data_IF_029925103058
#
_entry.id   IF_029925103058
#
_cell.length_a   1.000
_cell.length_b   1.000
_cell.length_c   1.000
_cell.angle_alpha   90.00
_cell.angle_beta   90.00
_cell.angle_gamma   90.00
#
_symmetry.space_group_name_H-M   'P 1'
#
loop_
_entity.id
_entity.type
_entity.pdbx_description
1 polymer ?
#
# COMPACT_ATOMS: atom_id res chain seq x y z
N UNK A 1 -28.79 -9.00 -18.08
CA UNK A 1 -28.16 -9.80 -17.92
C UNK A 1 -27.03 -8.93 -18.60
N UNK A 2 -25.76 -8.97 -18.25
CA UNK A 2 -24.60 -9.08 -18.40
C UNK A 2 -23.98 -7.13 -18.68
N UNK A 3 -23.27 -7.06 -17.54
CA UNK A 3 -21.96 -5.65 -18.14
C UNK A 3 -21.29 -5.60 -16.30
N UNK A 4 -21.47 -5.57 -15.61
CA UNK A 4 -21.11 -5.40 -14.18
C UNK A 4 -19.36 -5.75 -14.09
N UNK A 5 -19.45 -7.14 -14.19
CA UNK A 5 -18.06 -7.68 -13.82
C UNK A 5 -17.04 -7.91 -14.41
N UNK A 6 -16.97 -6.88 -15.42
CA UNK A 6 -15.77 -6.49 -15.76
C UNK A 6 -14.54 -5.71 -15.35
N UNK A 7 -14.91 -4.39 -14.99
CA UNK A 7 -14.87 -3.23 -13.90
C UNK A 7 -13.62 -4.14 -13.18
N UNK A 8 -13.60 -4.61 -12.14
CA UNK A 8 -13.06 -5.36 -10.79
C UNK A 8 -11.87 -6.02 -11.34
N UNK A 9 -12.00 -6.97 -11.96
CA UNK A 9 -10.70 -7.95 -12.54
C UNK A 9 -9.69 -6.84 -13.50
N UNK A 10 -10.33 -5.83 -14.13
CA UNK A 10 -9.26 -4.71 -14.54
C UNK A 10 -8.65 -4.48 -13.58
N UNK A 11 -8.75 -3.49 -12.44
CA UNK A 11 -7.86 -2.89 -11.37
C UNK A 11 -7.07 -3.67 -10.74
N UNK A 12 -7.39 -5.49 -10.38
CA UNK A 12 -6.62 -6.55 -10.19
C UNK A 12 -5.24 -6.83 -11.24
N UNK A 13 -6.03 -6.88 -12.78
CA UNK A 13 -5.23 -6.96 -13.82
C UNK A 13 -4.00 -5.70 -14.18
N UNK A 14 -4.23 -4.37 -13.46
CA UNK A 14 -3.33 -3.48 -13.74
C UNK A 14 -2.54 -3.24 -12.17
N UNK A 15 -2.78 -3.79 -11.44
CA UNK A 15 -1.52 -3.97 -10.32
C UNK A 15 -0.79 -5.14 -10.50
N UNK A 16 -1.10 -6.40 -11.32
CA UNK A 16 -0.62 -7.43 -11.57
C UNK A 16 0.47 -6.77 -13.19
N UNK A 17 -0.19 -6.07 -13.67
CA UNK A 17 0.46 -5.68 -14.91
C UNK A 17 1.96 -4.70 -14.42
N UNK A 18 1.31 -3.59 -13.80
CA UNK A 18 2.08 -2.99 -13.79
C UNK A 18 3.56 -3.40 -12.61
N UNK A 19 3.34 -4.46 -11.79
CA UNK A 19 4.13 -5.63 -11.41
C UNK A 19 5.12 -6.15 -12.09
N UNK A 20 4.44 -6.70 -13.02
CA UNK A 20 4.83 -7.72 -14.38
C UNK A 20 6.03 -6.50 -15.18
N UNK A 21 5.53 -5.45 -15.43
CA UNK A 21 6.06 -4.20 -15.94
C UNK A 21 7.72 -3.81 -15.27
N UNK A 22 7.43 -3.65 -13.86
CA UNK A 22 8.60 -3.14 -13.10
C UNK A 22 9.31 -4.60 -13.20
N UNK A 23 8.98 -5.68 -13.04
CA UNK A 23 9.84 -6.95 -12.71
C UNK A 23 10.36 -6.93 -14.52
N UNK A 24 10.13 -7.27 -15.08
CA UNK A 24 10.50 -7.19 -16.66
C UNK A 24 11.60 -5.56 -16.68
N UNK A 25 10.96 -4.50 -16.30
CA UNK A 25 11.70 -3.25 -16.59
C UNK A 25 13.14 -3.51 -15.63
N UNK A 26 13.41 -4.45 -14.75
CA UNK A 26 14.22 -5.03 -13.79
C UNK A 26 15.19 -5.99 -14.39
N UNK A 27 14.82 -7.09 -15.13
CA UNK A 27 15.33 -7.44 -15.97
C UNK A 27 15.97 -6.99 -17.47
N UNK A 28 14.92 -6.10 -17.64
CA UNK A 28 15.61 -5.23 -19.26
C UNK A 28 17.26 -4.42 -18.57
N UNK A 29 17.15 -4.25 -17.12
CA UNK A 29 17.95 -3.05 -16.89
C UNK A 29 19.35 -4.29 -16.28
N UNK A 30 19.10 -4.72 -15.98
CA UNK A 30 20.08 -6.33 -16.01
C UNK A 30 20.71 -7.01 -17.35
N UNK A 31 19.50 -6.93 -18.33
CA UNK A 31 20.25 -6.74 -19.71
C UNK A 31 21.16 -6.35 -20.66
N UNK A 32 21.69 -4.93 -20.10
CA UNK A 32 21.94 -3.83 -20.59
C UNK A 32 23.14 -3.60 -20.46
N UNK A 33 24.16 -4.54 -20.00
CA UNK A 33 25.42 -5.16 -19.68
C UNK A 33 26.07 -3.80 -18.70
N UNK A 34 27.19 -3.91 -17.77
CA UNK A 34 27.62 -2.76 -17.05
C UNK A 34 28.58 -2.01 -18.62
N UNK A 35 28.12 -0.58 -18.35
CA UNK A 35 28.67 0.21 -19.42
C UNK A 35 30.01 -0.04 -19.00
N UNK A 36 30.69 -0.29 -20.05
CA UNK A 36 32.31 -0.64 -20.20
C UNK A 36 33.08 0.80 -20.78
N UNK A 37 33.19 1.40 -19.80
CA UNK A 37 34.07 2.69 -19.89
C UNK A 37 35.23 2.46 -20.26
N UNK A 38 35.36 2.68 -21.64
CA UNK A 38 37.03 2.40 -22.62
C UNK A 38 37.63 3.75 -22.19
N UNK A 39 38.73 4.08 -21.60
CA UNK A 39 39.46 5.12 -21.31
C UNK A 39 39.72 5.98 -22.40
N UNK A 40 39.69 6.80 -22.09
CA UNK A 40 40.80 8.43 -23.06
C UNK A 40 41.87 7.40 -24.06
N UNK A 41 41.35 7.04 -25.19
CA UNK A 41 42.78 6.93 -25.70
C UNK A 41 43.17 8.17 -26.44
N UNK A 42 44.32 8.30 -26.11
CA UNK A 42 45.36 8.74 -25.90
C UNK A 42 45.84 8.40 -27.69
N UNK A 43 45.68 9.02 -28.44
CA UNK A 43 46.53 8.69 -30.01
C UNK A 43 47.43 10.07 -29.70
N UNK A 44 49.08 9.77 -29.49
CA UNK A 44 49.66 11.14 -29.96
C UNK A 44 49.93 11.39 -31.21
N UNK A 45 50.28 12.22 -31.90
CA UNK A 45 50.66 12.41 -33.01
C UNK A 45 52.06 12.19 -33.02
N UNK A 46 51.99 11.42 -34.48
CA UNK A 46 53.02 10.96 -35.07
C UNK A 46 54.69 12.04 -35.02
N UNK A 47 55.26 11.74 -34.01
CA UNK A 47 56.45 12.30 -33.63
C UNK A 47 57.05 11.61 -34.89
N UNK A 48 58.00 12.54 -35.89
CA UNK A 48 58.65 12.06 -36.75
C UNK A 48 60.31 11.15 -36.16
N UNK A 49 60.02 10.42 -35.41
CA UNK A 49 61.15 9.50 -34.97
C UNK A 49 61.76 9.25 -36.18
N UNK A 50 63.28 10.16 -35.84
CA UNK A 50 64.43 9.98 -37.09
C UNK A 50 64.70 8.38 -36.62
N UNK A 51 65.15 7.38 -37.27
CA UNK A 51 65.56 6.52 -36.76
C UNK A 51 67.20 6.77 -36.36
N UNK A 52 66.78 6.32 -34.72
CA UNK A 52 68.59 6.30 -34.02
C UNK A 52 69.07 4.62 -34.84
N UNK A 53 69.96 5.15 -35.37
CA UNK A 53 71.20 3.57 -35.73
C UNK A 53 71.27 3.06 -34.46
N UNK A 54 70.59 2.01 -34.22
CA UNK A 54 71.03 1.32 -32.38
C UNK A 54 70.07 1.12 -32.43
N UNK A 55 68.63 0.72 -32.65
CA UNK A 55 67.43 -0.04 -31.77
C UNK A 55 67.19 -1.33 -32.57
N UNK A 56 67.40 -2.73 -32.15
CA UNK A 56 66.97 -3.65 -32.64
C UNK A 56 66.07 -3.80 -32.77
N UNK A 57 65.22 -4.40 -33.97
CA UNK A 57 63.81 -4.31 -33.79
C UNK A 57 63.72 -5.95 -33.65
N UNK A 58 63.56 -6.50 -32.27
CA UNK A 58 62.77 -7.03 -31.79
C UNK A 58 61.61 -7.42 -32.58
N UNK A 59 61.68 -8.09 -33.93
CA UNK A 59 60.47 -8.96 -34.39
C UNK A 59 60.03 -10.03 -33.52
N UNK A 60 59.58 -10.22 -32.71
CA UNK A 60 58.79 -11.02 -31.94
C UNK A 60 56.96 -10.29 -32.46
N UNK A 61 56.31 -10.85 -33.25
CA UNK A 61 54.96 -10.53 -33.56
C UNK A 61 54.64 -11.24 -31.99
N UNK A 62 53.93 -10.28 -31.34
CA UNK A 62 53.28 -11.01 -29.61
C UNK A 62 52.61 -12.38 -30.37
N UNK A 63 52.63 -13.21 -30.46
CA UNK A 63 51.65 -14.64 -30.53
C UNK A 63 50.35 -14.09 -29.52
N UNK A 64 49.28 -14.05 -30.11
CA UNK A 64 48.15 -14.13 -29.55
C UNK A 64 48.04 -15.05 -28.40
N UNK A 65 48.27 -14.54 -27.24
CA UNK A 65 47.62 -15.84 -26.30
C UNK A 65 46.38 -15.72 -25.85
N UNK A 66 45.81 -17.31 -26.74
CA UNK A 66 44.85 -17.17 -26.63
C UNK A 66 44.24 -17.77 -25.06
N UNK A 67 43.68 -16.81 -24.40
CA UNK A 67 43.13 -17.04 -23.74
C UNK A 67 42.06 -17.74 -23.60
N UNK A 68 41.82 -18.90 -23.06
CA UNK A 68 40.34 -19.67 -23.56
C UNK A 68 39.27 -18.71 -22.28
N UNK A 69 38.69 -18.11 -23.33
CA UNK A 69 37.40 -17.32 -22.63
C UNK A 69 36.55 -19.12 -22.33
N UNK A 70 36.64 -19.61 -21.04
CA UNK A 70 35.77 -20.85 -20.77
C UNK A 70 34.54 -19.75 -20.22
N UNK A 71 33.40 -19.75 -21.57
CA UNK A 71 32.26 -18.69 -21.06
C UNK A 71 31.52 -19.27 -19.83
N UNK A 72 32.50 -19.14 -18.58
CA UNK A 72 31.43 -19.50 -16.65
C UNK A 72 30.16 -17.95 -17.26
N UNK A 73 29.31 -19.29 -17.71
CA UNK A 73 27.76 -18.63 -17.37
C UNK A 73 27.84 -18.42 -15.94
N UNK A 74 28.12 -17.19 -15.54
CA UNK A 74 27.76 -16.81 -14.01
C UNK A 74 26.45 -16.75 -13.89
N UNK A 75 26.29 -17.98 -12.85
CA UNK A 75 25.01 -18.74 -13.08
C UNK A 75 24.29 -17.95 -11.73
N UNK A 76 25.29 -17.10 -10.70
CA UNK A 76 25.02 -16.13 -9.58
C UNK A 76 24.26 -15.59 -9.10
N UNK A 77 23.93 -14.64 -10.47
CA UNK A 77 22.67 -13.67 -10.44
C UNK A 77 21.40 -14.15 -10.79
N UNK A 78 21.20 -15.39 -11.61
CA UNK A 78 20.27 -15.75 -11.87
C UNK A 78 19.76 -17.16 -10.22
N UNK A 79 20.68 -17.38 -9.55
CA UNK A 79 20.07 -17.98 -8.30
C UNK A 79 19.95 -16.03 -7.36
N UNK A 80 20.67 -15.44 -7.12
CA UNK A 80 19.85 -14.20 -6.45
C UNK A 80 18.10 -14.17 -6.84
N UNK A 81 17.83 -14.05 -8.22
CA UNK A 81 16.83 -13.42 -8.13
C UNK A 81 16.24 -14.52 -7.79
N UNK A 82 15.70 -15.93 -8.43
CA UNK A 82 15.25 -16.74 -7.45
C UNK A 82 14.95 -16.71 -6.34
N UNK A 83 16.03 -16.20 -5.40
CA UNK A 83 15.90 -16.38 -4.25
C UNK A 83 15.22 -15.31 -3.90
N UNK A 84 15.09 -13.89 -4.38
CA UNK A 84 14.92 -12.43 -4.47
C UNK A 84 13.31 -13.40 -4.40
N UNK A 85 12.44 -13.50 -5.79
CA UNK A 85 11.01 -14.38 -5.91
C UNK A 85 10.67 -15.10 -4.64
N UNK A 86 11.16 -15.79 -4.50
CA UNK A 86 10.87 -16.79 -3.87
C UNK A 86 10.34 -16.08 -2.27
N UNK A 87 11.46 -15.11 -2.17
CA UNK A 87 11.27 -14.32 -0.33
C UNK A 87 10.07 -13.28 -0.74
N UNK A 88 10.25 -12.90 -1.84
CA UNK A 88 9.19 -11.67 -2.01
C UNK A 88 7.65 -12.49 -2.35
N UNK A 89 7.58 -14.19 -2.74
CA UNK A 89 5.95 -14.81 -2.29
C UNK A 89 5.99 -15.43 -1.46
N UNK A 90 7.02 -15.61 -0.30
CA UNK A 90 7.08 -16.20 1.06
C UNK A 90 6.59 -14.87 1.82
N UNK A 91 7.07 -13.71 1.87
CA UNK A 91 6.65 -12.29 2.53
C UNK A 91 5.10 -12.28 1.94
N UNK A 92 4.32 -12.30 1.29
CA UNK A 92 3.24 -12.00 0.41
C UNK A 92 2.06 -13.37 0.79
N UNK A 93 2.46 -14.18 0.44
CA UNK A 93 2.13 -15.19 1.89
C UNK A 93 2.19 -15.69 3.06
N UNK A 94 2.53 -14.78 3.51
CA UNK A 94 2.90 -14.67 4.72
C UNK A 94 2.54 -13.27 5.76
N UNK A 95 2.13 -12.37 4.65
CA UNK A 95 1.05 -11.48 4.62
C UNK A 95 -0.33 -11.42 4.36
N UNK A 96 -0.34 -12.49 3.57
CA UNK A 96 -1.59 -12.44 3.48
C UNK A 96 -2.18 -14.02 4.68
N UNK A 97 -1.63 -14.28 5.41
CA UNK A 97 -1.69 -15.60 6.23
C UNK A 97 -1.78 -14.59 7.38
N UNK A 98 -0.98 -13.68 7.58
CA UNK A 98 -1.01 -12.57 9.30
C UNK A 98 -2.57 -11.94 8.19
N UNK A 99 -2.50 -11.50 7.47
CA UNK A 99 -3.83 -10.41 7.49
C UNK A 99 -5.03 -11.28 7.51
N UNK A 100 -5.19 -12.59 7.05
CA UNK A 100 -6.02 -13.53 7.51
C UNK A 100 -6.15 -13.96 9.37
N UNK A 101 -4.96 -14.58 9.79
CA UNK A 101 -5.30 -14.82 11.12
C UNK A 101 -5.15 -13.48 12.20
N UNK A 102 -5.19 -12.48 11.71
CA UNK A 102 -5.02 -11.17 12.26
C UNK A 102 -6.27 -10.47 11.83
N UNK A 103 -7.04 -11.06 11.16
CA UNK A 103 -8.41 -10.70 11.42
C UNK A 103 -9.23 -11.27 12.68
N UNK A 104 -9.35 -11.37 13.36
CA UNK A 104 -9.87 -11.49 14.52
C UNK A 104 -11.42 -12.02 13.95
N UNK A 105 -11.36 -13.49 13.90
CA UNK A 105 -12.93 -13.90 13.84
C UNK A 105 -12.76 -13.98 15.26
N UNK A 106 -13.75 -13.48 16.45
CA UNK A 106 -13.20 -13.50 17.20
C UNK A 106 -14.09 -15.03 18.14
N UNK A 107 -13.53 -16.20 18.29
CA UNK A 107 -14.23 -17.05 19.13
C UNK A 107 -13.66 -16.62 20.33
N UNK A 108 -14.27 -16.35 21.65
CA UNK A 108 -14.23 -15.85 22.80
C UNK A 108 -13.14 -16.52 23.44
N UNK A 109 -11.97 -15.71 23.64
CA UNK A 109 -10.93 -15.97 24.98
C UNK A 109 -11.06 -15.25 26.16
N UNK A 110 -11.64 -15.55 27.18
CA UNK A 110 -11.11 -15.33 28.74
C UNK A 110 -9.70 -15.51 28.28
N UNK A 111 -9.37 -14.42 29.52
CA UNK A 111 -8.08 -15.18 30.47
C UNK A 111 -7.06 -13.84 30.66
N UNK A 112 -7.44 -13.50 31.71
CA UNK A 112 -6.40 -12.77 32.89
C UNK A 112 -4.97 -11.69 32.16
N UNK A 113 -5.43 -10.91 32.64
CA UNK A 113 -3.70 -10.31 33.08
C UNK A 113 -4.05 -9.16 34.37
N UNK A 114 -3.68 -9.96 35.47
CA UNK A 114 -3.97 -9.54 36.74
C UNK A 114 -3.13 -8.00 36.85
N UNK A 115 -3.75 -7.34 38.05
CA UNK A 115 -3.58 -6.11 38.26
C UNK A 115 -4.91 -5.32 39.28
N UNK A 116 -4.83 -5.96 40.60
CA UNK A 116 -5.23 -5.63 41.50
C UNK A 116 -5.98 -4.38 41.83
N UNK A 117 -7.31 -4.52 42.18
CA UNK A 117 -7.92 -3.72 43.51
C UNK A 117 -9.53 -4.39 43.17
N UNK A 118 -9.84 -5.00 44.61
CA UNK A 118 -11.20 -5.15 44.94
C UNK A 118 -12.41 -4.53 44.00
N UNK A 119 -13.26 -5.66 43.69
CA UNK A 119 -13.98 -5.06 43.18
C UNK A 119 -14.98 -6.03 41.82
N UNK A 120 -15.60 -7.02 42.53
CA UNK A 120 -16.05 -7.99 41.72
C UNK A 120 -16.93 -7.55 40.85
N UNK A 121 -16.87 -6.60 39.95
CA UNK A 121 -17.92 -6.51 38.64
C UNK A 121 -17.88 -7.03 37.58
N UNK A 122 -18.82 -8.12 36.93
CA UNK A 122 -18.65 -8.67 36.22
C UNK A 122 -18.13 -8.39 35.05
N UNK A 123 -17.66 -8.85 33.76
CA UNK A 123 -16.82 -8.25 32.57
C UNK A 123 -17.90 -7.53 32.27
N UNK A 124 -18.31 -6.24 32.24
CA UNK A 124 -18.94 -5.15 31.36
C UNK A 124 -19.10 -5.62 29.55
N UNK A 125 -20.13 -6.10 29.35
CA UNK A 125 -19.98 -6.05 27.95
C UNK A 125 -19.21 -5.13 26.95
N UNK A 126 -18.48 -6.01 25.89
CA UNK A 126 -17.86 -4.25 25.71
C UNK A 126 -18.86 -3.49 25.22
N UNK A 127 -18.25 -2.25 25.36
CA UNK A 127 -19.04 -1.50 25.05
C UNK A 127 -19.75 -0.86 23.62
N UNK A 128 -21.06 -1.34 22.88
CA UNK A 128 -21.29 -1.33 21.87
C UNK A 128 -22.12 0.66 21.14
N UNK A 129 -20.90 0.58 20.28
CA UNK A 129 -21.42 1.82 19.62
C UNK A 129 -23.05 2.57 19.35
N UNK A 130 -23.44 3.71 20.83
CA UNK A 130 -24.71 3.87 19.89
C UNK A 130 -24.84 4.43 18.67
N UNK A 131 -25.56 3.77 17.98
CA UNK A 131 -26.07 3.92 16.64
C UNK A 131 -26.16 5.28 16.05
N UNK A 132 -27.16 5.78 16.50
CA UNK A 132 -27.73 7.35 16.30
C UNK A 132 -26.38 8.43 16.60
N UNK A 133 -25.43 8.21 17.05
CA UNK A 133 -24.08 9.35 17.29
C UNK A 133 -23.41 8.97 15.73
N UNK A 134 -23.23 7.72 15.12
CA UNK A 134 -22.42 7.67 14.53
C UNK A 134 -23.15 7.93 13.17
N UNK A 135 -24.88 8.23 13.41
CA UNK A 135 -25.39 8.39 12.07
C UNK A 135 -25.55 10.42 11.96
N UNK A 136 -25.58 10.72 12.55
CA UNK A 136 -25.08 12.50 13.30
C UNK A 136 -23.48 12.62 12.61
N UNK A 137 -22.84 11.99 13.03
CA UNK A 137 -21.31 12.26 12.08
C UNK A 137 -21.42 11.99 10.66
N UNK A 138 -22.04 10.95 10.62
CA UNK A 138 -22.20 10.47 8.99
C UNK A 138 -23.18 11.79 8.64
N UNK A 139 -23.87 12.41 8.76
CA UNK A 139 -24.95 13.42 8.23
C UNK A 139 -24.26 14.04 8.14
N UNK A 140 -23.59 14.97 8.98
CA UNK A 140 -22.72 15.96 9.41
C UNK A 140 -21.95 15.93 8.26
N UNK A 141 -21.21 14.78 7.86
CA UNK A 141 -19.66 14.71 7.09
C UNK A 141 -20.26 14.79 5.65
N UNK A 142 -21.66 14.68 5.22
CA UNK A 142 -22.22 14.39 3.82
C UNK A 142 -23.01 16.09 3.67
N UNK A 143 -23.16 16.83 4.83
CA UNK A 143 -23.74 18.25 5.01
C UNK A 143 -22.30 19.15 4.67
N UNK A 144 -21.04 18.69 5.52
CA UNK A 144 -19.82 19.30 4.74
C UNK A 144 -18.89 19.78 3.86
N UNK A 145 -19.62 18.19 3.08
CA UNK A 145 -18.65 17.77 1.62
C UNK A 145 -19.66 18.75 0.81
N UNK A 146 -21.10 18.99 1.14
CA UNK A 146 -21.38 19.62 0.00
C UNK A 146 -21.87 21.61 0.30
N UNK A 147 -20.82 21.35 1.18
CA UNK A 147 -20.21 23.37 1.31
C UNK A 147 -19.27 23.79 0.05
N UNK A 148 -19.65 24.69 0.18
CA UNK A 148 -18.83 25.47 -1.06
C UNK A 148 -17.86 25.71 -0.97
N UNK A 149 -16.34 25.15 -0.89
CA UNK A 149 -15.18 24.99 -0.55
C UNK A 149 -14.18 24.27 -0.95
N UNK A 150 -12.86 24.32 -0.36
CA UNK A 150 -11.56 24.41 -1.10
C UNK A 150 -11.62 22.65 -0.69
N UNK A 151 -11.38 21.96 -2.27
CA UNK A 151 -11.67 20.12 -1.71
C UNK A 151 -10.85 19.53 -0.46
N UNK A 152 -9.71 19.57 -0.45
CA UNK A 152 -9.13 19.24 0.77
C UNK A 152 -9.45 19.74 2.42
N UNK A 153 -9.74 21.08 2.55
CA UNK A 153 -10.71 21.35 3.65
C UNK A 153 -12.35 21.02 3.34
N UNK A 154 -13.21 20.54 2.35
CA UNK A 154 -13.71 19.86 2.64
C UNK A 154 -13.84 18.61 3.07
N UNK A 155 -13.03 17.64 2.79
CA UNK A 155 -12.71 16.05 2.52
C UNK A 155 -12.08 16.51 5.01
N UNK A 156 -11.22 17.14 4.93
CA UNK A 156 -10.55 16.98 6.22
C UNK A 156 -11.64 17.63 7.21
N UNK A 157 -12.38 18.48 7.14
CA UNK A 157 -13.80 18.89 7.69
C UNK A 157 -14.55 18.02 8.21
N UNK A 158 -14.64 17.17 7.02
CA UNK A 158 -16.04 15.83 6.69
C UNK A 158 -14.92 14.69 7.68
N UNK A 159 -14.30 14.51 7.70
CA UNK A 159 -13.39 13.41 8.76
C UNK A 159 -13.58 14.15 9.92
N UNK A 160 -13.13 15.16 10.07
CA UNK A 160 -13.37 15.68 11.37
C UNK A 160 -14.26 15.54 12.25
N UNK A 161 -15.43 16.19 11.64
CA UNK A 161 -17.21 15.44 11.87
C UNK A 161 -17.26 14.28 12.24
N UNK A 162 -16.84 13.42 11.60
CA UNK A 162 -17.11 11.54 11.78
C UNK A 162 -16.23 11.52 13.05
N UNK A 163 -14.80 11.34 13.11
CA UNK A 163 -14.22 11.61 14.50
C UNK A 163 -14.72 11.88 15.53
N UNK A 164 -15.42 13.03 16.24
CA UNK A 164 -16.39 13.31 16.49
C UNK A 164 -17.34 12.67 17.15
N UNK A 165 -18.44 12.11 16.01
CA UNK A 165 -19.59 11.14 15.74
C UNK A 165 -19.23 9.98 16.59
N UNK A 166 -17.74 9.38 15.82
CA UNK A 166 -17.27 8.29 16.78
C UNK A 166 -16.80 8.67 17.96
N UNK A 167 -16.30 9.35 18.67
CA UNK A 167 -16.08 9.24 20.07
C UNK A 167 -17.33 9.92 20.56
N UNK A 168 -18.35 10.26 20.38
CA UNK A 168 -19.97 10.44 20.88
C UNK A 168 -20.33 9.24 21.09
N UNK A 169 -20.14 8.10 20.13
CA UNK A 169 -20.77 6.87 20.24
C UNK A 169 -20.23 5.98 21.63
N UNK A 170 -19.77 6.51 22.50
CA UNK A 170 -19.21 6.09 23.52
C UNK A 170 -18.85 4.66 23.97
N UNK A 171 -18.02 4.47 22.75
CA UNK A 171 -16.83 3.21 22.27
C UNK A 171 -15.77 4.77 22.90
N UNK A 172 -14.40 3.89 23.78
CA UNK A 172 -13.12 4.14 23.22
C UNK A 172 -11.97 3.78 22.50
N UNK A 173 -10.91 4.80 21.95
CA UNK A 173 -10.19 4.28 21.51
C UNK A 173 -8.94 3.52 22.57
N UNK A 174 -8.49 2.36 21.62
CA UNK A 174 -7.76 0.81 21.99
C UNK A 174 -6.24 1.81 22.55
N UNK A 175 -5.75 1.70 23.45
CA UNK A 175 -4.35 2.13 23.84
C UNK A 175 -3.15 2.47 22.52
N UNK A 176 -3.10 1.44 21.94
CA UNK A 176 -2.05 1.67 20.52
C UNK A 176 -3.02 1.60 19.09
N UNK A 177 -4.26 2.35 19.25
CA UNK A 177 -5.12 2.42 18.14
C UNK A 177 -4.75 4.47 17.92
N UNK A 178 -4.62 4.00 16.18
CA UNK A 178 -4.72 5.65 15.95
C UNK A 178 -5.82 6.02 15.95
N UNK A 179 -6.51 7.42 15.50
CA UNK A 179 -7.77 8.37 15.42
C UNK A 179 -8.43 7.85 13.85
N UNK A 180 -7.66 7.28 13.06
CA UNK A 180 -8.08 6.66 11.82
C UNK A 180 -8.50 5.28 11.90
N UNK A 181 -7.64 4.70 12.36
CA UNK A 181 -8.02 3.09 13.07
C UNK A 181 -9.61 2.96 14.06
N UNK A 182 -9.33 3.89 14.77
CA UNK A 182 -10.55 3.95 15.68
C UNK A 182 -12.17 4.31 15.11
N UNK A 183 -12.09 5.08 14.35
CA UNK A 183 -13.75 5.88 13.08
C UNK A 183 -13.45 4.15 12.55
N UNK A 184 -12.47 4.32 11.87
CA UNK A 184 -12.62 2.99 10.84
C UNK A 184 -13.47 1.78 11.58
N UNK A 185 -12.65 1.62 12.54
CA UNK A 185 -13.61 0.32 13.88
C UNK A 185 -14.84 0.74 14.27
N UNK A 186 -15.38 1.86 14.84
CA UNK A 186 -16.61 2.24 15.12
C UNK A 186 -17.38 2.22 13.75
N UNK A 187 -17.18 2.96 12.63
CA UNK A 187 -18.20 3.23 11.57
C UNK A 187 -18.37 1.72 11.27
N UNK A 188 -17.22 0.61 11.17
CA UNK A 188 -17.25 -0.84 10.49
C UNK A 188 -18.18 -1.38 10.93
N UNK A 189 -18.46 -1.09 12.53
CA UNK A 189 -19.32 -2.12 13.27
C UNK A 189 -20.63 -1.63 13.36
N UNK A 190 -20.75 -0.36 12.81
CA UNK A 190 -22.39 0.33 12.73
C UNK A 190 -22.51 0.15 11.24
N UNK A 191 -22.03 0.23 10.39
CA UNK A 191 -22.02 0.09 8.49
C UNK A 191 -21.44 -0.35 8.65
N UNK A 192 -21.72 -1.88 7.56
CA UNK A 192 -20.97 -3.07 7.16
C UNK A 192 -19.77 -3.29 5.90
N UNK A 193 -20.38 -1.94 5.28
CA UNK A 193 -19.43 -1.23 4.35
C UNK A 193 -18.05 -0.92 4.47
N UNK A 194 -16.92 -1.90 4.73
CA UNK A 194 -15.49 -1.64 5.03
C UNK A 194 -14.22 -0.95 3.77
N UNK A 195 -15.22 -1.14 2.59
CA UNK A 195 -14.95 -1.19 1.37
C UNK A 195 -14.52 0.44 1.47
N UNK A 196 -15.83 1.15 1.99
CA UNK A 196 -16.26 2.69 1.71
C UNK A 196 -15.38 3.19 3.00
N UNK A 197 -15.81 2.43 3.89
CA UNK A 197 -14.98 3.11 5.09
C UNK A 197 -13.28 2.96 4.45
N UNK A 198 -12.86 2.47 3.99
CA UNK A 198 -10.92 2.65 3.27
C UNK A 198 -10.93 3.65 2.45
N UNK A 199 -12.02 3.67 1.76
CA UNK A 199 -11.56 4.68 0.91
C UNK A 199 -11.88 5.86 1.44
N UNK A 200 -12.76 6.49 2.26
CA UNK A 200 -12.98 7.71 3.20
C UNK A 200 -11.60 7.72 3.59
N UNK A 201 -11.52 6.80 4.86
CA UNK A 201 -10.01 7.47 4.88
C UNK A 201 -8.70 6.88 4.54
N UNK A 202 -8.30 6.74 3.02
CA UNK A 202 -7.65 6.73 2.01
C UNK A 202 -7.73 8.57 1.41
N UNK A 203 -9.01 8.96 1.21
CA UNK A 203 -8.91 9.84 0.76
C UNK A 203 -8.63 10.92 2.07
N UNK A 204 -8.81 10.78 3.12
CA UNK A 204 -8.08 11.67 4.14
C UNK A 204 -6.96 12.24 4.33
N UNK A 205 -6.15 10.62 4.36
CA UNK A 205 -5.05 10.75 4.63
C UNK A 205 -4.50 11.43 3.56
N UNK A 206 -5.30 11.09 2.13
CA UNK A 206 -4.41 12.45 1.22
C UNK A 206 -4.55 13.77 1.06
N UNK A 207 -5.45 14.15 1.52
CA UNK A 207 -6.17 15.49 1.65
C UNK A 207 -4.84 16.19 2.94
N UNK A 208 -5.19 15.07 4.03
CA UNK A 208 -4.27 15.55 5.66
C UNK A 208 -2.13 15.56 4.67
N UNK A 209 -1.89 14.37 4.35
CA UNK A 209 -0.40 14.12 4.53
C UNK A 209 0.33 14.75 3.29
N UNK A 210 -0.65 14.47 2.20
CA UNK A 210 0.02 14.18 0.86
C UNK A 210 -0.12 15.99 -0.05
N UNK A 211 1.20 15.58 -0.55
CA UNK A 211 1.17 17.28 -1.75
C UNK A 211 0.64 16.82 -2.99
N UNK A 212 -0.35 15.95 -3.00
CA UNK A 212 -0.83 15.62 -4.11
C UNK A 212 -2.12 16.52 -4.81
N UNK A 213 -2.27 16.65 -5.95
CA UNK A 213 -3.62 17.86 -5.64
C UNK A 213 -4.96 17.16 -5.50
N UNK A 214 -5.81 18.08 -4.36
CA UNK A 214 -7.00 17.53 -4.11
C UNK A 214 -8.36 18.02 -4.83
N UNK A 215 -9.28 17.22 -5.54
CA UNK A 215 -10.00 17.96 -6.85
C UNK A 215 -11.93 17.96 -6.18
N UNK A 216 -12.62 18.50 -7.12
CA UNK A 216 -13.42 17.98 -7.00
C UNK A 216 -14.33 16.74 -7.05
N UNK A 217 -13.58 15.76 -8.01
CA UNK A 217 -13.76 14.29 -7.77
C UNK A 217 -13.75 13.77 -6.60
N UNK A 218 -12.41 13.89 -5.62
CA UNK A 218 -12.53 13.42 -5.03
C UNK A 218 -13.28 13.65 -3.66
N UNK A 219 -14.04 15.14 -4.00
CA UNK A 219 -14.68 15.30 -2.83
C UNK A 219 -16.62 14.64 -3.71
N UNK A 220 -16.53 14.45 -4.46
CA UNK A 220 -17.78 13.42 -4.70
C UNK A 220 -17.37 11.67 -4.89
N UNK A 221 -16.28 11.49 -4.68
CA UNK A 221 -15.96 9.87 -4.31
C UNK A 221 -16.00 10.25 -2.71
N UNK A 222 -15.69 10.82 -1.73
CA UNK A 222 -15.83 10.65 -0.15
C UNK A 222 -17.28 10.62 -0.09
N UNK A 223 -17.98 12.02 -0.75
CA UNK A 223 -19.31 11.44 -0.75
C UNK A 223 -20.23 10.23 -1.11
N UNK A 224 -20.10 10.18 -2.09
CA UNK A 224 -20.36 8.47 -2.24
C UNK A 224 -20.24 7.61 -1.59
N UNK A 225 -18.76 7.78 -0.72
CA UNK A 225 -18.19 6.85 0.56
C UNK A 225 -19.00 6.96 1.45
N UNK A 226 -19.16 7.94 2.06
CA UNK A 226 -20.21 8.50 2.99
C UNK A 226 -21.55 8.04 2.90
N UNK A 227 -22.08 8.12 1.79
CA UNK A 227 -23.62 7.34 1.31
C UNK A 227 -23.76 5.90 1.64
N UNK A 228 -22.57 5.47 0.76
CA UNK A 228 -22.76 4.15 0.69
C UNK A 228 -22.36 3.32 2.19
N UNK A 229 -21.49 4.05 3.29
CA UNK A 229 -22.02 4.04 4.70
C UNK A 229 -22.94 3.82 5.23
N UNK A 230 -23.85 5.15 4.77
CA UNK A 230 -24.84 5.02 5.20
C UNK A 230 -25.61 4.28 5.09
N UNK A 231 -25.86 3.65 3.53
CA UNK A 231 -26.77 2.93 2.96
C UNK A 231 -26.65 1.28 3.99
N UNK A 232 -25.38 0.68 3.70
CA UNK A 232 -24.64 -0.43 4.37
C UNK A 232 -25.95 -0.62 5.35
N UNK A 233 -26.09 0.42 6.54
CA UNK A 233 -26.64 0.45 7.69
C UNK A 233 -28.35 -0.12 7.76
N UNK A 234 -28.89 0.86 6.25
CA UNK A 234 -29.98 0.28 6.63
C UNK A 234 -30.56 -1.03 6.02
N UNK A 235 -29.33 -2.09 5.66
CA UNK A 235 -29.57 -3.23 4.98
C UNK A 235 -29.04 -4.07 6.27
N UNK A 236 -28.66 -3.68 7.05
CA UNK A 236 -28.03 -4.70 8.25
C UNK A 236 -29.04 -4.50 9.28
N UNK A 237 -29.85 -3.41 9.83
CA UNK A 237 -31.40 -3.30 10.42
C UNK A 237 -32.48 -4.18 9.88
N UNK A 238 -32.86 -4.25 8.46
CA UNK A 238 -33.77 -4.86 8.28
C UNK A 238 -33.47 -6.20 8.49
N UNK A 239 -32.31 -6.72 7.91
CA UNK A 239 -31.76 -7.95 8.66
C UNK A 239 -32.24 -9.07 9.89
N UNK A 240 -31.91 -7.83 10.71
CA UNK A 240 -32.02 -7.99 12.60
C UNK A 240 -33.50 -8.43 12.74
N UNK A 241 -34.45 -8.13 11.97
CA UNK A 241 -35.89 -8.28 12.44
C UNK A 241 -36.38 -9.52 12.57
N UNK A 242 -35.78 -10.56 11.30
CA UNK A 242 -35.67 -11.82 11.36
C UNK A 242 -34.62 -13.13 12.08
N UNK A 243 -35.25 -13.24 13.27
CA UNK A 243 -34.55 -13.85 14.24
C UNK A 243 -35.65 -14.14 15.52
#
# INVERSE_FOLDING_TARGET
MGSKATRSRQRWGMVTAAGLLLAFSGVALAFQGAPVFTGLRFTPPAADLQPHPGEQQVTGTPTPEDIPHETRIDLTWVTYAVIALIVVVLLALLWRYLRRRLQPVFPGLSGDVAGSTEGSVAPEPPAQPRPERVRRGLDRALDLLGEDREPRDAIERAWLGLEEGAADSGVHRLPAETPGEFVRRVVSRVASDRAAAGELLDLYLRARFSDAPVTASDVDAARAAVEALRASWGAAAAGGVVR
#
